data_IF_161396930685
#
_entry.id   IF_161396930685
#
_cell.length_a   1.000
_cell.length_b   1.000
_cell.length_c   1.000
_cell.angle_alpha   90.00
_cell.angle_beta   90.00
_cell.angle_gamma   90.00
#
_symmetry.space_group_name_H-M   'P 1'
#
loop_
_entity.id
_entity.type
_entity.pdbx_description
1 polymer ?
#
# COMPACT_ATOMS: atom_id res chain seq x y z
N UNK A 1 10.78 -27.05 -14.34
CA UNK A 1 9.90 -26.24 -13.11
C UNK A 1 9.64 -24.55 -14.02
N UNK A 2 8.69 -24.45 -14.94
CA UNK A 2 8.49 -22.87 -15.10
C UNK A 2 8.19 -21.97 -13.71
N UNK A 3 9.17 -21.15 -13.93
CA UNK A 3 9.23 -20.15 -12.45
C UNK A 3 7.77 -19.63 -12.98
N UNK A 4 6.63 -19.68 -11.43
CA UNK A 4 5.46 -18.94 -11.48
C UNK A 4 5.46 -17.21 -11.36
N UNK A 5 4.99 -16.55 -12.59
CA UNK A 5 4.78 -15.06 -12.43
C UNK A 5 4.22 -14.55 -10.98
N UNK A 6 5.32 -13.50 -10.18
CA UNK A 6 4.56 -13.07 -9.11
C UNK A 6 3.59 -12.25 -8.98
N UNK A 7 3.83 -11.28 -10.41
CA UNK A 7 2.35 -10.77 -10.90
C UNK A 7 0.94 -11.63 -11.28
N UNK A 8 1.07 -12.20 -11.53
CA UNK A 8 0.30 -13.79 -11.47
C UNK A 8 -0.62 -13.80 -10.76
N UNK A 9 0.21 -14.02 -9.47
CA UNK A 9 -0.15 -14.66 -8.30
C UNK A 9 -0.79 -13.31 -7.68
N UNK A 10 -0.86 -12.31 -7.67
CA UNK A 10 -1.17 -10.90 -7.41
C UNK A 10 -2.47 -10.59 -7.62
N UNK A 11 -2.47 -10.44 -8.83
CA UNK A 11 -3.75 -10.08 -9.91
C UNK A 11 -4.65 -11.38 -9.73
N UNK A 12 -4.46 -12.58 -9.05
CA UNK A 12 -5.46 -13.23 -8.74
C UNK A 12 -6.02 -13.23 -7.31
N UNK A 13 -4.89 -12.78 -6.07
CA UNK A 13 -5.31 -12.53 -4.82
C UNK A 13 -6.15 -11.18 -4.96
N UNK A 14 -5.64 -10.15 -5.60
CA UNK A 14 -6.57 -8.92 -5.88
C UNK A 14 -7.98 -8.79 -6.53
N UNK A 15 -8.00 -10.02 -7.49
CA UNK A 15 -9.32 -10.28 -8.04
C UNK A 15 -10.56 -11.15 -6.98
N UNK A 16 -9.74 -12.58 -6.54
CA UNK A 16 -9.95 -13.26 -5.07
C UNK A 16 -10.77 -11.88 -4.27
N UNK A 17 -10.22 -11.19 -3.33
CA UNK A 17 -10.46 -10.59 -2.61
C UNK A 17 -11.21 -9.52 -3.28
N UNK A 18 -11.65 -9.21 -4.23
CA UNK A 18 -12.62 -8.21 -4.67
C UNK A 18 -13.86 -9.41 -5.17
N UNK A 19 -13.96 -10.12 -5.14
CA UNK A 19 -15.01 -11.16 -5.63
C UNK A 19 -15.64 -11.44 -6.92
N UNK A 20 -14.63 -11.02 -8.25
CA UNK A 20 -14.91 -10.01 -9.20
C UNK A 20 -14.57 -12.22 -10.42
N UNK A 21 -14.80 -12.42 -11.31
CA UNK A 21 -14.63 -12.69 -12.41
C UNK A 21 -12.89 -12.61 -13.04
N UNK A 22 -12.63 -13.27 -13.80
CA UNK A 22 -11.67 -12.79 -14.94
C UNK A 22 -12.62 -11.97 -16.37
N UNK A 23 -13.31 -12.35 -16.45
CA UNK A 23 -14.34 -11.56 -17.33
C UNK A 23 -14.98 -10.19 -17.09
N UNK A 24 -15.21 -9.71 -15.63
CA UNK A 24 -15.22 -8.47 -15.07
C UNK A 24 -14.50 -8.25 -15.23
N UNK A 25 -13.10 -7.98 -14.79
CA UNK A 25 -11.86 -7.65 -14.85
C UNK A 25 -11.72 -7.26 -16.18
N UNK A 26 -11.32 -7.83 -16.89
CA UNK A 26 -10.90 -8.03 -18.67
C UNK A 26 -12.41 -6.53 -19.23
N UNK A 27 -13.43 -6.84 -18.65
CA UNK A 27 -14.44 -5.88 -19.10
C UNK A 27 -14.46 -4.54 -18.50
N UNK A 28 -14.06 -3.84 -16.81
CA UNK A 28 -14.04 -2.98 -16.25
C UNK A 28 -12.32 -2.39 -17.29
N UNK A 29 -11.69 -3.22 -17.92
CA UNK A 29 -10.63 -2.47 -18.40
C UNK A 29 -10.68 -2.22 -19.85
N UNK A 30 -11.66 -2.78 -20.66
CA UNK A 30 -11.96 -2.68 -21.91
C UNK A 30 -11.15 -3.63 -22.68
N UNK A 31 -10.94 -4.46 -22.04
CA UNK A 31 -9.91 -5.81 -22.92
C UNK A 31 -10.46 -6.89 -23.23
N UNK A 32 -10.29 -8.03 -24.09
CA UNK A 32 -10.78 -9.44 -23.80
C UNK A 32 -10.29 -9.78 -22.61
N UNK A 33 -10.90 -10.56 -22.55
CA UNK A 33 -10.97 -11.96 -21.41
C UNK A 33 -9.72 -12.57 -21.62
N UNK A 34 -9.45 -13.02 -22.80
CA UNK A 34 -8.24 -13.92 -23.00
C UNK A 34 -7.17 -13.28 -22.66
N UNK A 35 -6.74 -12.09 -22.44
CA UNK A 35 -5.89 -11.19 -22.41
C UNK A 35 -5.83 -10.92 -21.10
N UNK A 36 -6.43 -10.66 -20.67
CA UNK A 36 -6.60 -10.41 -19.07
C UNK A 36 -6.05 -11.90 -18.20
N UNK A 37 -6.54 -12.83 -18.91
CA UNK A 37 -6.38 -14.47 -17.97
C UNK A 37 -4.75 -14.90 -18.55
N UNK A 38 -4.30 -14.54 -19.50
CA UNK A 38 -2.75 -14.28 -19.73
C UNK A 38 -1.87 -13.45 -18.68
N UNK A 39 -2.23 -12.48 -18.11
CA UNK A 39 -1.85 -11.98 -17.17
C UNK A 39 -1.81 -12.28 -15.67
N UNK A 40 -2.96 -13.43 -15.63
CA UNK A 40 -2.59 -14.17 -14.29
C UNK A 40 -2.25 -15.46 -14.27
N UNK A 41 -1.38 -15.77 -16.19
CA UNK A 41 -0.81 -16.93 -15.86
C UNK A 41 0.92 -16.52 -16.08
N UNK A 42 1.26 -15.81 -17.21
CA UNK A 42 2.91 -15.64 -17.63
C UNK A 42 2.96 -14.25 -18.17
N UNK A 43 1.99 -13.98 -18.68
CA UNK A 43 2.24 -12.75 -19.28
C UNK A 43 2.58 -11.41 -18.46
N UNK A 44 2.98 -10.35 -18.70
CA UNK A 44 3.13 -8.90 -18.25
C UNK A 44 2.28 -7.70 -19.04
N UNK A 45 1.22 -7.35 -18.52
CA UNK A 45 0.57 -6.01 -19.52
C UNK A 45 1.40 -4.86 -19.42
N UNK A 46 1.13 -4.51 -20.89
CA UNK A 46 1.97 -3.08 -20.96
C UNK A 46 1.07 -1.82 -20.01
N UNK A 47 2.13 -0.83 -20.12
CA UNK A 47 2.30 0.27 -19.12
C UNK A 47 0.90 0.95 -18.48
N UNK A 48 -0.31 0.95 -19.38
CA UNK A 48 -1.48 1.48 -19.55
C UNK A 48 -2.05 0.40 -19.06
N UNK A 49 -2.24 -0.43 -19.18
CA UNK A 49 -2.66 -2.40 -18.31
C UNK A 49 -2.16 -1.75 -16.96
N UNK A 50 -1.03 -1.49 -16.85
CA UNK A 50 -0.71 -1.52 -15.22
C UNK A 50 -1.25 -0.70 -14.66
N UNK A 51 -1.74 0.50 -15.28
CA UNK A 51 -2.17 2.01 -14.48
C UNK A 51 -3.60 1.65 -14.44
N UNK A 52 -4.39 0.85 -15.33
CA UNK A 52 -5.81 0.48 -15.23
C UNK A 52 -6.04 -0.64 -14.13
N UNK A 53 -5.05 -1.67 -14.10
CA UNK A 53 -5.34 -2.42 -13.05
C UNK A 53 -4.81 -1.90 -11.38
N UNK A 54 -3.89 -1.10 -11.79
CA UNK A 54 -3.60 -0.30 -10.60
C UNK A 54 -4.82 0.33 -10.08
N UNK A 55 -6.34 1.36 -10.67
CA UNK A 55 -6.81 1.80 -10.42
C UNK A 55 -8.17 1.33 -10.10
N UNK A 56 -8.37 0.06 -11.06
CA UNK A 56 -9.03 -1.16 -11.02
C UNK A 56 -9.17 -2.08 -9.39
N UNK A 57 -8.15 -2.18 -8.95
CA UNK A 57 -7.76 -2.56 -7.79
C UNK A 57 -7.74 -1.53 -6.33
N UNK A 58 -7.55 -0.46 -6.82
CA UNK A 58 -6.95 0.74 -5.51
C UNK A 58 -6.11 0.26 -4.70
N UNK A 59 -5.03 -0.22 -5.89
CA UNK A 59 -3.45 -0.63 -5.36
C UNK A 59 -2.63 0.50 -6.22
N UNK A 60 -1.32 0.56 -5.80
CA UNK A 60 -0.24 1.24 -6.41
C UNK A 60 0.13 0.48 -7.26
N UNK A 61 0.66 0.96 -9.03
CA UNK A 61 1.59 0.36 -9.61
C UNK A 61 2.83 -0.82 -9.24
N UNK A 62 3.53 0.24 -8.59
CA UNK A 62 4.90 -0.29 -7.70
C UNK A 62 4.20 -1.61 -6.94
N UNK A 63 3.28 -1.62 -6.41
CA UNK A 63 2.55 -2.55 -5.68
C UNK A 63 2.23 -4.00 -6.53
N UNK A 64 1.86 -3.93 -7.74
CA UNK A 64 1.49 -4.74 -8.55
C UNK A 64 2.50 -5.38 -9.52
N UNK A 65 4.00 -4.33 -9.95
CA UNK A 65 5.09 -4.65 -10.36
C UNK A 65 6.40 -5.31 -9.20
N UNK A 66 6.53 -5.17 -7.94
CA UNK A 66 7.08 -5.25 -7.24
C UNK A 66 6.54 -5.78 -5.64
N UNK A 67 5.34 -5.59 -5.41
CA UNK A 67 4.77 -6.60 -4.60
C UNK A 67 4.96 -5.90 -2.90
N UNK A 68 5.32 -4.24 -3.31
CA UNK A 68 6.01 -3.88 -1.94
C UNK A 68 4.67 -2.95 -2.17
N UNK A 69 3.29 -3.03 -0.75
CA UNK A 69 2.46 -2.28 -0.89
C UNK A 69 3.00 -0.84 -0.34
N UNK A 70 2.12 0.31 -1.07
CA UNK A 70 2.80 1.53 -1.40
C UNK A 70 2.99 2.36 0.29
N UNK A 71 2.64 1.49 1.32
CA UNK A 71 3.23 1.57 2.51
C UNK A 71 4.25 1.12 2.89
N UNK A 72 5.11 0.67 2.29
CA UNK A 72 6.56 0.48 2.50
C UNK A 72 7.22 2.05 1.43
N UNK A 73 6.38 3.47 1.72
CA UNK A 73 7.50 3.86 1.68
C UNK A 73 8.60 3.77 2.64
N UNK A 74 9.63 3.11 2.55
CA UNK A 74 10.72 2.71 3.38
C UNK A 74 11.70 3.90 2.70
N UNK A 75 11.55 4.87 3.09
CA UNK A 75 12.81 5.99 3.31
C UNK A 75 14.28 5.70 2.25
N UNK A 76 14.22 5.20 1.66
CA UNK A 76 15.15 5.29 0.76
C UNK A 76 15.17 5.75 -0.74
N UNK A 77 15.76 6.73 -1.07
CA UNK A 77 15.95 7.36 -2.42
C UNK A 77 14.82 7.62 -3.84
N UNK A 78 14.37 8.33 -3.40
CA UNK A 78 13.75 9.45 -4.91
C UNK A 78 14.83 10.65 -3.72
N UNK A 79 16.12 11.54 -4.52
CA UNK A 79 16.34 12.22 -3.52
C UNK A 79 15.85 14.18 -3.74
N UNK A 80 15.73 14.61 -2.31
CA UNK A 80 15.43 15.89 -1.52
C UNK A 80 14.13 15.96 -1.16
N UNK A 81 13.58 16.23 -0.58
CA UNK A 81 12.66 16.47 0.86
C UNK A 81 11.58 15.65 1.02
N UNK A 82 12.93 14.93 2.34
CA UNK A 82 11.99 14.54 3.92
C UNK A 82 12.91 14.83 4.41
N UNK A 83 12.60 16.02 5.57
CA UNK A 83 13.67 16.23 6.90
C UNK A 83 14.08 15.03 7.30
N UNK A 84 15.35 14.94 7.89
CA UNK A 84 15.55 14.05 9.14
C UNK A 84 14.84 13.30 10.10
N UNK A 85 14.18 14.94 10.80
CA UNK A 85 13.03 14.77 11.42
C UNK A 85 11.92 13.80 11.29
N UNK A 86 11.69 13.19 9.83
CA UNK A 86 10.37 12.76 9.89
C UNK A 86 10.69 11.33 9.89
N UNK A 87 11.41 10.80 9.93
CA UNK A 87 12.16 9.46 10.38
C UNK A 87 11.86 8.87 12.06
N UNK A 88 11.30 8.21 12.28
CA UNK A 88 10.81 7.62 13.56
C UNK A 88 12.44 6.56 13.80
N UNK A 89 12.89 6.83 15.10
CA UNK A 89 13.38 6.36 15.53
C UNK A 89 13.03 4.79 16.45
N UNK A 90 14.10 4.11 16.48
CA UNK A 90 13.35 2.89 17.34
C UNK A 90 12.51 2.86 18.23
N UNK A 91 12.22 3.71 19.29
CA UNK A 91 11.94 4.27 20.37
C UNK A 91 10.65 4.22 19.68
N UNK A 92 9.99 5.39 19.09
CA UNK A 92 9.60 6.26 18.22
C UNK A 92 8.15 5.21 17.79
N UNK A 93 8.99 4.35 17.08
CA UNK A 93 8.40 2.82 16.17
C UNK A 93 7.69 1.99 17.25
N UNK A 94 8.43 1.80 18.13
CA UNK A 94 7.74 1.43 19.74
C UNK A 94 6.48 1.63 19.78
N UNK A 95 6.56 3.04 20.63
CA UNK A 95 5.79 3.63 21.03
C UNK A 95 4.83 3.71 20.20
N UNK A 96 4.55 3.87 18.98
CA UNK A 96 3.69 3.57 17.99
C UNK A 96 2.82 2.54 17.52
N UNK A 97 3.80 1.08 18.06
CA UNK A 97 2.70 0.24 18.28
C UNK A 97 1.85 -0.05 19.21
N UNK A 98 2.26 0.31 20.48
CA UNK A 98 1.47 0.14 21.86
C UNK A 98 0.96 1.49 21.73
N UNK A 99 0.69 2.38 20.88
CA UNK A 99 -0.72 3.67 20.82
C UNK A 99 -1.99 2.67 20.09
N UNK A 100 -0.94 1.92 18.87
CA UNK A 100 -2.35 1.11 18.08
C UNK A 100 -3.27 -0.10 18.80
N UNK A 101 -2.89 -0.28 20.20
CA UNK A 101 -2.91 -1.54 20.91
C UNK A 101 -4.46 -0.47 22.04
N UNK A 102 -4.65 0.56 22.40
CA UNK A 102 -4.90 1.24 23.15
C UNK A 102 -6.46 1.21 23.09
N UNK A 103 -7.17 1.59 23.39
CA UNK A 103 -8.91 2.05 23.39
C UNK A 103 -8.91 3.65 22.94
N UNK A 104 -10.23 3.79 22.40
CA UNK A 104 -10.40 5.01 22.01
C UNK A 104 -10.42 6.23 23.35
N UNK A 105 -10.82 5.64 24.26
CA UNK A 105 -10.59 7.05 25.66
C UNK A 105 -8.80 6.88 26.20
N UNK A 106 -8.24 5.51 26.09
CA UNK A 106 -6.81 5.66 26.36
C UNK A 106 -6.17 6.71 25.62
N UNK A 107 -5.98 6.35 24.12
CA UNK A 107 -5.81 7.00 23.00
C UNK A 107 -6.08 8.68 23.42
N UNK A 108 -7.42 9.15 23.54
CA UNK A 108 -7.63 10.19 23.84
C UNK A 108 -6.76 10.80 25.03
N UNK A 109 -6.58 10.05 26.10
CA UNK A 109 -6.07 10.53 27.12
C UNK A 109 -4.31 11.09 26.69
N UNK A 110 -3.94 9.81 26.35
CA UNK A 110 -2.29 10.16 25.60
C UNK A 110 -2.62 11.39 24.80
N UNK A 111 -3.53 11.79 23.93
CA UNK A 111 -3.52 12.74 23.03
C UNK A 111 -3.10 14.03 23.83
N UNK A 112 -4.41 14.49 24.69
CA UNK A 112 -4.59 15.31 25.35
C UNK A 112 -3.35 15.59 26.37
N UNK A 113 -2.54 14.54 26.82
CA UNK A 113 -1.22 14.59 27.46
C UNK A 113 0.03 15.26 26.37
N UNK A 114 -0.32 15.06 25.46
CA UNK A 114 0.62 15.17 24.50
C UNK A 114 1.00 16.85 24.28
N UNK A 115 -0.61 17.28 23.74
CA UNK A 115 -1.10 18.36 23.45
C UNK A 115 -0.37 19.61 24.53
N UNK A 116 -1.43 19.25 25.92
CA UNK A 116 -0.83 19.79 26.55
C UNK A 116 0.66 19.99 26.79
N UNK A 117 1.60 19.09 26.71
CA UNK A 117 3.25 19.35 26.44
C UNK A 117 3.69 20.49 25.55
N UNK A 118 2.87 20.34 24.24
CA UNK A 118 3.36 20.94 23.13
C UNK A 118 3.08 22.42 23.49
N UNK A 119 1.56 22.92 24.05
CA UNK A 119 1.23 23.93 24.81
C UNK A 119 2.11 24.46 25.27
N UNK A 120 2.56 24.06 26.87
CA UNK A 120 3.10 24.44 27.76
C UNK A 120 4.80 25.24 27.04
N UNK A 121 5.27 24.19 26.20
CA UNK A 121 6.76 24.06 25.38
C UNK A 121 6.58 25.70 24.88
N UNK A 122 5.29 26.46 24.40
CA UNK A 122 5.32 27.34 23.49
C UNK A 122 4.92 28.71 23.92
N UNK A 123 4.89 29.01 25.75
CA UNK A 123 4.24 29.54 26.35
C UNK A 123 5.29 30.22 27.06
N UNK A 124 6.87 29.78 27.06
CA UNK A 124 7.51 30.03 28.23
C UNK A 124 8.86 30.35 27.34
#
# INVERSE_FOLDING_TARGET
MQKKSELALRLKVLRREKGVTSQQVADALGIKSATYRRYEIDTKPKDDVYIALAEYFGVTVDYLMSGRDGNMLSVADSGEYAPASARLSKEETALVKKLRTLSEQDFKEVQNFVDWKCICASNG
#
